data_IF_746154063574
#
_entry.id   IF_746154063574
#
_cell.length_a   1.000
_cell.length_b   1.000
_cell.length_c   1.000
_cell.angle_alpha   90.00
_cell.angle_beta   90.00
_cell.angle_gamma   90.00
#
_symmetry.space_group_name_H-M   'P 1'
#
loop_
_entity.id
_entity.type
_entity.pdbx_description
1 polymer ?
#
# COMPACT_ATOMS: atom_id res chain seq x y z
N UNK A 1 -48.13 -54.13 -25.99
CA UNK A 1 -48.25 -52.95 -26.69
C UNK A 1 -48.70 -52.15 -25.11
N UNK A 2 -47.92 -51.36 -24.46
CA UNK A 2 -48.17 -49.77 -24.10
C UNK A 2 -47.15 -49.43 -24.04
N UNK A 3 -47.07 -48.24 -24.57
CA UNK A 3 -45.63 -47.59 -24.49
C UNK A 3 -45.95 -46.17 -23.64
N UNK A 4 -45.36 -45.75 -22.24
CA UNK A 4 -45.79 -44.69 -21.81
C UNK A 4 -44.34 -43.70 -21.65
N UNK A 5 -44.61 -42.85 -22.52
CA UNK A 5 -43.47 -41.59 -22.85
C UNK A 5 -43.69 -40.80 -21.65
N UNK A 6 -42.31 -40.54 -21.06
CA UNK A 6 -42.58 -39.74 -19.53
C UNK A 6 -41.36 -38.53 -20.17
N UNK A 7 -42.13 -37.27 -20.37
CA UNK A 7 -41.44 -36.29 -20.70
C UNK A 7 -41.31 -35.56 -19.84
N UNK A 8 -39.67 -35.41 -19.82
CA UNK A 8 -38.97 -34.90 -18.48
C UNK A 8 -39.12 -33.09 -18.98
N UNK A 9 -39.59 -32.03 -18.05
CA UNK A 9 -40.00 -30.93 -18.31
C UNK A 9 -38.68 -30.18 -17.91
N UNK A 10 -37.83 -29.56 -17.99
CA UNK A 10 -36.53 -28.95 -18.31
C UNK A 10 -36.93 -27.48 -16.98
N UNK A 11 -36.92 -27.88 -15.91
CA UNK A 11 -36.95 -26.44 -15.09
C UNK A 11 -35.43 -25.78 -14.99
N UNK A 12 -35.88 -24.79 -15.60
CA UNK A 12 -34.30 -23.66 -15.98
C UNK A 12 -34.87 -22.57 -14.42
N UNK A 13 -34.03 -23.21 -13.32
CA UNK A 13 -34.12 -22.12 -12.57
C UNK A 13 -33.27 -20.37 -12.73
N UNK A 14 -34.06 -19.46 -13.01
CA UNK A 14 -33.38 -18.01 -12.97
C UNK A 14 -32.94 -17.76 -11.68
N UNK A 15 -31.93 -18.15 -10.91
CA UNK A 15 -31.31 -17.10 -10.02
C UNK A 15 -31.45 -15.95 -10.08
N UNK A 16 -32.20 -15.10 -9.72
CA UNK A 16 -31.87 -14.15 -9.46
C UNK A 16 -30.91 -13.61 -8.70
N UNK A 17 -30.15 -12.65 -9.42
CA UNK A 17 -28.96 -11.68 -8.98
C UNK A 17 -29.56 -10.85 -7.96
N UNK A 18 -29.63 -11.23 -6.71
CA UNK A 18 -29.79 -10.45 -5.83
C UNK A 18 -28.25 -9.20 -5.55
N UNK A 19 -28.66 -7.69 -6.09
CA UNK A 19 -27.42 -6.98 -5.86
C UNK A 19 -27.06 -7.27 -3.97
N UNK A 20 -26.63 -8.09 -3.95
CA UNK A 20 -25.76 -7.82 -2.32
C UNK A 20 -25.13 -6.81 -2.12
N UNK A 21 -25.27 -6.20 -1.13
CA UNK A 21 -24.72 -5.17 -0.96
C UNK A 21 -23.59 -5.04 -0.49
N UNK A 22 -21.99 -4.66 -0.42
CA UNK A 22 -20.72 -4.60 -0.17
C UNK A 22 -20.62 -4.11 1.19
N UNK A 23 -20.11 -5.03 2.01
CA UNK A 23 -20.26 -5.06 3.64
C UNK A 23 -18.98 -3.70 3.89
N UNK A 24 -19.13 -3.73 4.94
CA UNK A 24 -17.95 -2.84 5.60
C UNK A 24 -16.59 -3.37 5.46
N UNK A 25 -15.80 -2.28 4.38
CA UNK A 25 -14.46 -2.61 4.44
C UNK A 25 -14.44 -3.51 3.07
N UNK A 26 -15.56 -4.28 2.42
CA UNK A 26 -16.25 -4.63 1.07
C UNK A 26 -15.44 -3.77 -0.29
N UNK A 27 -15.54 -4.65 -1.39
CA UNK A 27 -15.21 -3.86 -2.51
C UNK A 27 -16.30 -3.10 -3.14
N UNK A 28 -16.50 -1.93 -3.40
CA UNK A 28 -17.87 -1.78 -4.15
C UNK A 28 -17.89 -0.82 -5.62
N UNK A 29 -16.71 -1.55 -5.96
CA UNK A 29 -16.26 -0.90 -7.14
C UNK A 29 -14.99 -0.88 -8.34
N UNK A 30 -15.00 -0.50 -9.22
CA UNK A 30 -13.66 -0.59 -9.74
C UNK A 30 -13.83 -0.81 -11.08
N UNK A 31 -12.55 -0.90 -12.01
CA UNK A 31 -12.64 -1.25 -13.82
C UNK A 31 -12.87 -2.62 -13.46
N UNK A 32 -13.39 -3.34 -14.04
CA UNK A 32 -13.73 -5.15 -14.42
C UNK A 32 -14.08 -5.49 -13.01
N UNK A 33 -14.55 -4.49 -12.17
CA UNK A 33 -15.41 -5.82 -10.87
C UNK A 33 -16.88 -6.05 -11.05
N UNK A 34 -17.35 -7.62 -11.58
CA UNK A 34 -18.51 -8.01 -11.35
C UNK A 34 -19.10 -7.87 -9.89
N UNK A 35 -19.39 -7.71 -8.64
CA UNK A 35 -19.64 -7.41 -7.58
C UNK A 35 -20.77 -6.65 -7.55
N UNK A 36 -21.35 -6.34 -6.21
CA UNK A 36 -21.76 -5.29 -6.02
C UNK A 36 -21.25 -3.68 -5.62
N UNK A 37 -21.92 -2.73 -6.70
CA UNK A 37 -21.33 -1.29 -6.47
C UNK A 37 -21.88 -0.20 -5.10
N UNK A 38 -22.79 -0.88 -4.30
CA UNK A 38 -23.78 -0.38 -2.74
C UNK A 38 -23.06 -1.03 -1.77
N UNK A 39 -22.91 -0.07 -0.93
CA UNK A 39 -22.15 -0.54 0.24
C UNK A 39 -23.24 -0.97 1.27
N UNK A 40 -23.40 -1.11 2.81
CA UNK A 40 -24.48 -1.29 3.52
C UNK A 40 -24.16 -0.27 4.35
N UNK A 41 -25.68 0.11 4.64
CA UNK A 41 -26.14 1.28 5.36
C UNK A 41 -25.37 1.51 6.59
N UNK A 42 -24.54 2.80 6.45
CA UNK A 42 -23.64 3.61 7.78
C UNK A 42 -22.24 3.14 6.75
N UNK A 43 -21.94 3.06 5.52
CA UNK A 43 -20.91 3.23 5.00
C UNK A 43 -20.95 3.69 3.06
N UNK A 44 -20.00 4.45 3.11
CA UNK A 44 -20.11 5.02 1.54
C UNK A 44 -18.97 4.19 0.39
N UNK A 45 -19.69 4.06 -0.62
CA UNK A 45 -18.49 3.48 -1.68
C UNK A 45 -17.67 4.82 -2.09
N UNK A 46 -15.91 4.51 -1.55
CA UNK A 46 -15.04 5.71 -1.15
C UNK A 46 -14.26 4.77 -3.10
N UNK A 47 -14.17 5.83 -3.95
CA UNK A 47 -13.41 5.43 -5.06
C UNK A 47 -11.90 5.63 -4.50
N UNK A 48 -10.93 4.41 -4.29
CA UNK A 48 -9.72 4.19 -3.86
C UNK A 48 -8.44 4.74 -5.11
N UNK A 49 -8.71 3.87 -6.07
CA UNK A 49 -8.51 3.62 -7.67
C UNK A 49 -9.06 3.69 -8.76
N UNK A 50 -8.94 3.69 -9.79
CA UNK A 50 -9.97 3.31 -11.26
C UNK A 50 -10.13 1.73 -10.95
N UNK A 51 -9.30 0.83 -10.42
CA UNK A 51 -9.80 -0.70 -10.38
C UNK A 51 -10.40 -0.77 -8.77
N UNK A 52 -10.52 -0.19 -7.80
CA UNK A 52 -10.91 -0.56 -6.84
C UNK A 52 -11.50 0.46 -5.80
N UNK A 53 -12.75 0.52 -5.58
CA UNK A 53 -13.73 1.50 -4.67
C UNK A 53 -13.82 0.53 -3.35
N UNK A 54 -13.74 1.36 -1.98
CA UNK A 54 -14.28 0.42 -0.99
C UNK A 54 -15.43 1.08 -0.27
N UNK A 55 -16.21 0.27 0.50
CA UNK A 55 -17.12 0.84 1.32
C UNK A 55 -16.70 1.00 2.97
N UNK A 56 -16.34 2.72 3.00
CA UNK A 56 -15.97 3.23 4.47
C UNK A 56 -16.83 3.85 4.92
N UNK A 57 -16.67 3.53 6.68
CA UNK A 57 -17.81 4.55 7.39
C UNK A 57 -17.45 6.34 7.10
N UNK A 58 -18.70 6.62 6.85
CA UNK A 58 -18.98 7.98 6.21
C UNK A 58 -19.94 8.72 6.78
N UNK A 59 -19.45 9.68 8.14
CA UNK A 59 -20.22 10.81 9.04
C UNK A 59 -21.59 11.39 8.05
N UNK A 60 -22.62 10.44 8.76
CA UNK A 60 -24.04 11.09 8.31
C UNK A 60 -24.10 12.40 8.08
N UNK A 61 -23.57 13.35 7.20
CA UNK A 61 -24.33 14.51 7.22
C UNK A 61 -25.33 14.43 6.64
N UNK A 62 -26.78 15.00 7.79
CA UNK A 62 -28.27 14.90 7.90
C UNK A 62 -28.44 15.63 6.45
N UNK A 63 -29.78 14.84 5.51
CA UNK A 63 -30.06 15.16 4.48
C UNK A 63 -30.50 16.52 4.67
N UNK A 64 -30.26 17.03 3.60
CA UNK A 64 -31.15 18.82 3.40
C UNK A 64 -32.94 18.56 2.46
N UNK A 65 -33.55 18.92 3.55
CA UNK A 65 -35.19 19.62 2.97
C UNK A 65 -35.01 20.86 1.82
N UNK A 66 -35.77 20.72 1.09
CA UNK A 66 -35.60 21.95 0.28
C UNK A 66 -35.83 23.27 0.57
N UNK A 67 -36.23 24.52 -0.13
CA UNK A 67 -35.45 25.60 0.58
C UNK A 67 -36.95 26.37 0.51
N UNK A 68 -37.26 27.58 1.79
CA UNK A 68 -38.09 28.28 1.75
C UNK A 68 -37.16 29.90 1.61
N UNK A 69 -37.71 30.65 0.52
CA UNK A 69 -36.97 31.73 0.02
C UNK A 69 -37.22 33.33 0.65
N UNK A 70 -36.35 33.77 1.70
CA UNK A 70 -35.87 34.96 2.03
C UNK A 70 -34.65 35.68 1.86
N UNK A 71 -34.60 36.93 1.91
CA UNK A 71 -33.56 37.18 0.86
C UNK A 71 -32.84 38.33 1.45
N UNK A 72 -31.36 37.90 1.04
CA UNK A 72 -30.43 39.27 1.23
C UNK A 72 -29.49 39.83 2.50
N UNK A 73 -28.52 39.37 2.61
CA UNK A 73 -27.76 40.51 3.64
C UNK A 73 -26.08 39.70 3.08
N UNK A 74 -25.52 40.69 2.14
CA UNK A 74 -23.80 40.98 1.42
C UNK A 74 -22.97 40.31 2.46
N UNK A 75 -22.19 39.38 2.63
CA UNK A 75 -20.49 39.55 3.29
C UNK A 75 -20.10 38.88 1.71
N UNK A 76 -19.18 39.96 1.29
CA UNK A 76 -17.45 39.30 0.71
C UNK A 76 -17.00 38.43 1.32
N UNK A 77 -17.02 36.74 1.36
CA UNK A 77 -16.18 35.85 1.56
C UNK A 77 -15.05 35.45 0.72
N UNK A 78 -13.40 35.68 0.63
CA UNK A 78 -12.93 35.05 -0.74
C UNK A 78 -12.99 34.04 -0.48
N UNK A 79 -13.13 32.71 -1.42
CA UNK A 79 -14.15 31.46 -1.71
C UNK A 79 -11.78 31.43 -2.00
N UNK A 80 -11.57 30.66 -1.25
CA UNK A 80 -9.89 30.42 -1.71
C UNK A 80 -10.69 28.83 -2.45
N UNK A 81 -9.91 28.45 -3.33
CA UNK A 81 -10.33 27.03 -4.15
C UNK A 81 -9.70 26.07 -3.11
N UNK A 82 -10.78 25.46 -2.41
CA UNK A 82 -10.01 23.82 -2.28
C UNK A 82 -9.55 23.07 -3.59
N UNK A 83 -7.87 22.29 -3.15
CA UNK A 83 -7.42 21.78 -4.24
C UNK A 83 -8.24 20.79 -4.46
N UNK A 84 -9.43 20.58 -5.16
CA UNK A 84 -9.38 18.86 -5.95
C UNK A 84 -8.33 18.42 -6.63
N UNK A 85 -7.18 18.00 -5.41
CA UNK A 85 -6.21 17.00 -5.87
C UNK A 85 -6.38 16.03 -6.93
N UNK A 86 -6.85 16.04 -8.23
CA UNK A 86 -6.44 14.54 -8.89
C UNK A 86 -4.96 14.46 -8.72
N UNK A 87 -4.75 13.01 -8.92
CA UNK A 87 -3.66 12.57 -8.32
C UNK A 87 -1.79 13.38 -9.08
N UNK A 88 -0.92 13.26 -8.48
CA UNK A 88 0.33 13.35 -8.65
C UNK A 88 0.72 13.31 -10.30
N UNK A 89 0.90 14.45 -10.87
CA UNK A 89 1.23 14.69 -12.18
C UNK A 89 2.73 15.01 -12.21
N UNK A 90 3.89 15.24 -13.33
CA UNK A 90 4.83 16.10 -13.67
C UNK A 90 5.77 15.57 -13.17
N UNK A 91 6.33 14.33 -12.36
CA UNK A 91 6.86 14.16 -11.12
C UNK A 91 8.15 13.29 -12.29
N UNK A 92 9.49 13.34 -11.49
CA UNK A 92 10.72 12.34 -11.97
C UNK A 92 11.22 11.70 -10.74
N UNK A 93 10.44 10.32 -10.86
CA UNK A 93 10.50 9.46 -9.75
C UNK A 93 11.82 8.24 -9.86
N UNK A 94 12.69 8.15 -9.48
CA UNK A 94 13.53 7.19 -9.25
C UNK A 94 13.18 6.63 -7.83
N UNK A 95 12.70 5.29 -8.07
CA UNK A 95 12.02 4.49 -6.37
C UNK A 95 13.05 3.53 -6.32
N UNK A 96 13.39 3.49 -5.13
CA UNK A 96 14.37 2.28 -4.69
C UNK A 96 13.38 1.49 -3.73
N UNK A 97 12.88 0.02 -4.54
CA UNK A 97 12.04 -0.60 -3.58
C UNK A 97 13.25 -1.49 -2.34
N UNK A 98 13.41 -1.07 -1.67
CA UNK A 98 14.62 -1.68 -0.31
C UNK A 98 13.65 -2.50 0.61
N UNK A 99 14.13 -3.79 0.62
CA UNK A 99 13.52 -4.60 1.15
C UNK A 99 14.25 -6.33 1.87
N UNK A 100 12.71 -7.10 1.97
CA UNK A 100 13.30 -8.62 2.38
C UNK A 100 12.51 -9.44 1.05
N UNK A 101 12.40 -10.71 1.50
CA UNK A 101 11.58 -11.62 0.66
C UNK A 101 10.19 -10.59 -0.02
N UNK A 102 9.17 -10.28 0.56
CA UNK A 102 7.85 -9.57 0.55
C UNK A 102 7.85 -8.17 -0.71
N UNK A 103 9.19 -7.47 -0.42
CA UNK A 103 9.62 -6.44 -1.55
C UNK A 103 10.58 -7.00 -2.66
N UNK A 104 10.95 -8.50 -2.61
CA UNK A 104 10.98 -9.31 -3.78
C UNK A 104 10.09 -9.24 -4.82
N UNK A 105 9.11 -10.02 -4.00
CA UNK A 105 7.49 -10.49 -4.40
C UNK A 105 7.80 -12.51 -4.49
N UNK A 106 8.09 -12.54 -3.59
CA UNK A 106 8.15 -14.07 -3.49
C UNK A 106 6.87 -14.49 -3.04
N UNK A 107 6.68 -15.63 -3.62
CA UNK A 107 5.21 -16.28 -4.10
C UNK A 107 4.11 -15.79 -4.78
N UNK A 108 4.69 -14.09 -5.27
CA UNK A 108 3.23 -13.64 -6.09
C UNK A 108 3.60 -14.12 -7.72
N UNK A 109 2.51 -14.77 -8.71
CA UNK A 109 2.20 -15.87 -9.27
C UNK A 109 3.33 -14.93 -10.55
N UNK A 110 3.32 -13.62 -10.20
CA UNK A 110 4.04 -13.26 -11.85
C UNK A 110 5.55 -12.60 -11.33
N UNK A 111 5.62 -13.19 -9.68
CA UNK A 111 6.82 -12.59 -9.53
C UNK A 111 7.05 -11.08 -9.27
N UNK A 112 6.26 -10.12 -9.56
CA UNK A 112 6.32 -8.43 -9.33
C UNK A 112 5.47 -8.62 -7.92
N UNK A 113 5.19 -9.45 -7.07
CA UNK A 113 4.80 -8.51 -5.73
C UNK A 113 3.96 -7.46 -6.19
N UNK A 114 3.78 -6.25 -5.00
CA UNK A 114 3.28 -4.94 -4.92
C UNK A 114 3.81 -3.70 -6.03
N UNK A 115 4.84 -4.67 -6.87
CA UNK A 115 6.10 -3.50 -7.24
C UNK A 115 4.83 -3.10 -8.68
N UNK A 116 4.42 -4.13 -9.18
CA UNK A 116 3.76 -3.93 -10.94
C UNK A 116 2.62 -2.94 -10.86
N UNK A 117 1.82 -3.39 -9.93
CA UNK A 117 0.76 -2.74 -9.46
C UNK A 117 1.17 -1.09 -9.09
N UNK A 118 1.85 -0.91 -8.14
CA UNK A 118 2.11 0.23 -7.55
C UNK A 118 3.07 1.13 -9.08
N UNK A 119 4.08 0.77 -9.87
CA UNK A 119 3.95 1.06 -11.06
C UNK A 119 3.40 1.75 -11.97
N UNK A 120 2.15 0.95 -11.77
CA UNK A 120 1.34 1.16 -13.07
C UNK A 120 0.27 2.42 -12.39
N UNK A 121 0.08 2.61 -11.05
CA UNK A 121 -0.50 3.69 -10.53
C UNK A 121 0.21 5.17 -10.64
N UNK A 122 1.31 5.06 -10.40
CA UNK A 122 2.42 6.03 -10.54
C UNK A 122 2.85 6.67 -11.86
N UNK A 123 2.87 5.65 -13.20
CA UNK A 123 3.14 5.83 -13.91
C UNK A 123 2.16 7.05 -14.67
N UNK A 124 1.12 7.45 -14.72
CA UNK A 124 0.13 7.84 -15.47
C UNK A 124 0.56 9.47 -14.90
N UNK A 125 1.16 10.07 -16.25
CA UNK A 125 2.33 11.64 -15.66
C UNK A 125 2.87 11.68 -15.46
N UNK A 126 3.58 11.20 -15.00
CA UNK A 126 5.04 10.95 -14.02
C UNK A 126 5.98 10.29 -14.84
N UNK A 127 7.04 10.19 -15.11
CA UNK A 127 8.64 9.72 -15.42
C UNK A 127 8.83 8.74 -14.04
N UNK A 128 9.20 7.33 -14.20
CA UNK A 128 9.43 6.29 -13.16
C UNK A 128 10.76 5.27 -13.50
N UNK A 129 11.19 5.22 -12.61
CA UNK A 129 12.20 4.54 -12.98
C UNK A 129 12.70 3.79 -11.58
N UNK A 130 12.28 2.36 -11.18
CA UNK A 130 12.71 1.69 -10.20
C UNK A 130 13.85 1.32 -10.39
N UNK A 131 14.74 1.30 -8.97
CA UNK A 131 15.96 1.03 -9.47
C UNK A 131 16.17 -0.02 -8.21
N UNK A 132 17.63 -0.93 -8.60
CA UNK A 132 17.98 -1.84 -7.27
C UNK A 132 19.14 -2.96 -8.04
N UNK A 133 19.62 -3.42 -7.75
CA UNK A 133 20.52 -4.84 -7.58
C UNK A 133 20.26 -5.98 -8.54
N UNK A 134 18.13 -6.23 -8.00
CA UNK A 134 17.92 -7.29 -7.81
C UNK A 134 16.61 -7.37 -8.87
N UNK A 135 16.55 -7.91 -10.07
CA UNK A 135 15.39 -7.92 -11.12
C UNK A 135 14.23 -9.39 -10.35
N UNK A 136 13.29 -9.14 -10.64
CA UNK A 136 12.28 -9.88 -10.34
C UNK A 136 10.77 -9.76 -10.69
N UNK A 137 10.74 -10.84 -11.64
CA UNK A 137 8.90 -10.65 -11.73
C UNK A 137 8.71 -9.93 -13.15
N UNK A 138 7.69 -10.28 -13.94
CA UNK A 138 7.39 -10.00 -15.19
C UNK A 138 7.08 -8.44 -16.21
N UNK A 139 7.04 -7.48 -14.79
CA UNK A 139 6.63 -6.45 -15.18
C UNK A 139 8.13 -5.82 -16.09
N UNK A 140 8.01 -4.95 -17.28
CA UNK A 140 9.03 -4.47 -17.53
C UNK A 140 10.18 -3.49 -17.28
N UNK A 141 9.62 -2.36 -15.80
CA UNK A 141 10.33 -1.97 -14.83
C UNK A 141 10.75 -2.87 -13.60
N UNK A 142 11.47 -4.26 -13.84
CA UNK A 142 11.23 -5.34 -12.61
C UNK A 142 12.46 -5.03 -11.76
N UNK A 143 13.49 -3.96 -11.71
CA UNK A 143 14.65 -3.55 -10.67
C UNK A 143 13.88 -3.31 -9.28
N UNK A 144 14.74 -3.40 -8.73
CA UNK A 144 14.30 -3.84 -7.08
C UNK A 144 15.55 -4.25 -6.13
N UNK A 145 15.35 -3.75 -4.51
CA UNK A 145 16.15 -4.21 -3.59
C UNK A 145 15.55 -5.00 -2.40
N UNK A 146 14.83 -6.31 -3.31
CA UNK A 146 14.38 -6.85 -2.32
C UNK A 146 15.20 -8.42 -1.81
N UNK A 147 15.18 -8.44 -0.79
CA UNK A 147 16.50 -9.63 -0.60
C UNK A 147 15.95 -10.52 0.39
N UNK A 148 15.49 -12.13 -0.75
CA UNK A 148 14.72 -12.81 0.38
C UNK A 148 15.44 -13.38 1.05
N UNK A 149 14.72 -13.63 2.70
CA UNK A 149 14.88 -13.92 3.83
C UNK A 149 15.84 -12.68 4.65
N UNK A 150 16.54 -11.54 4.27
CA UNK A 150 17.59 -10.68 4.92
C UNK A 150 16.66 -10.36 6.07
N UNK A 151 17.48 -9.72 7.30
CA UNK A 151 16.99 -9.33 8.35
C UNK A 151 17.35 -7.43 8.22
N UNK A 152 17.16 -6.97 8.73
CA UNK A 152 17.63 -5.34 8.29
C UNK A 152 18.89 -5.22 7.96
N UNK A 153 19.86 -5.65 9.32
CA UNK A 153 21.24 -5.62 9.22
C UNK A 153 21.58 -6.15 7.62
N UNK A 154 21.14 -7.17 6.96
CA UNK A 154 21.35 -7.60 5.84
C UNK A 154 20.99 -6.94 4.62
N UNK A 155 19.89 -6.27 5.00
CA UNK A 155 19.27 -4.97 3.90
C UNK A 155 20.16 -3.84 3.96
N UNK A 156 20.65 -3.53 5.35
CA UNK A 156 21.61 -2.28 5.13
C UNK A 156 23.27 -2.69 4.59
N UNK A 157 23.35 -4.13 4.00
CA UNK A 157 24.62 -4.14 3.70
C UNK A 157 24.46 -4.36 2.31
N UNK A 158 23.05 -4.85 1.64
CA UNK A 158 22.77 -4.75 0.30
C UNK A 158 22.36 -3.18 -0.02
N UNK A 159 22.14 -2.05 0.61
CA UNK A 159 21.51 -0.82 0.08
C UNK A 159 22.53 -0.06 -0.03
N UNK A 160 24.02 -0.51 0.09
CA UNK A 160 25.12 0.01 -0.13
C UNK A 160 25.61 -0.64 -1.66
N UNK A 161 25.18 -1.26 -2.17
CA UNK A 161 25.05 -1.67 -3.46
C UNK A 161 25.39 -0.69 -4.63
N UNK A 162 26.19 -0.26 -5.61
CA UNK A 162 26.23 1.00 -6.96
C UNK A 162 25.10 1.10 -7.47
N UNK A 163 24.10 -0.02 -7.68
CA UNK A 163 22.67 -0.16 -8.37
C UNK A 163 21.35 -0.04 -7.60
N UNK A 164 21.61 0.49 -5.84
CA UNK A 164 21.04 0.98 -4.49
C UNK A 164 20.80 2.62 -4.66
N UNK A 165 21.51 2.74 -3.65
CA UNK A 165 21.61 4.04 -2.87
C UNK A 165 22.37 4.63 -3.52
N UNK A 166 23.48 4.16 -3.77
CA UNK A 166 24.62 5.00 -4.60
C UNK A 166 24.20 5.79 -6.37
N UNK A 167 23.11 4.94 -6.30
CA UNK A 167 22.45 5.02 -7.92
C UNK A 167 21.44 6.61 -7.72
N UNK A 168 21.62 7.05 -6.33
CA UNK A 168 20.46 8.06 -5.72
C UNK A 168 19.23 7.98 -5.58
N UNK A 169 18.78 7.10 -5.31
CA UNK A 169 17.11 7.58 -5.61
C UNK A 169 16.50 9.12 -4.91
N UNK A 170 15.42 9.22 -5.80
CA UNK A 170 14.59 10.56 -4.73
C UNK A 170 13.42 9.93 -4.02
N UNK A 171 13.12 8.69 -4.25
CA UNK A 171 12.25 7.90 -2.95
C UNK A 171 12.76 6.55 -3.12
N UNK A 172 12.85 6.01 -1.68
CA UNK A 172 12.67 4.87 -1.22
C UNK A 172 11.58 4.56 -0.31
N UNK A 173 11.30 3.43 -0.99
CA UNK A 173 10.25 2.47 0.26
C UNK A 173 11.39 1.72 0.76
N UNK A 174 10.85 1.44 1.89
CA UNK A 174 11.66 0.47 2.95
C UNK A 174 10.30 -0.45 3.80
N UNK A 175 10.64 -1.47 3.79
CA UNK A 175 10.10 -2.81 4.07
C UNK A 175 10.95 -3.40 4.99
N UNK A 176 11.48 -3.51 6.14
CA UNK A 176 12.46 -3.91 7.21
C UNK A 176 12.36 -4.84 8.31
N UNK A 177 12.46 -5.84 8.61
CA UNK A 177 12.37 -6.34 10.12
C UNK A 177 11.13 -8.08 9.71
N UNK A 178 10.69 -8.45 8.69
CA UNK A 178 10.08 -9.54 8.54
C UNK A 178 10.94 -10.61 9.72
N UNK A 179 12.01 -11.09 8.83
CA UNK A 179 12.74 -11.98 9.67
C UNK A 179 13.68 -11.60 10.79
N UNK A 180 13.43 -10.02 10.92
CA UNK A 180 13.85 -9.76 12.61
C UNK A 180 13.05 -10.86 13.79
N UNK A 181 11.60 -10.68 12.87
CA UNK A 181 10.77 -10.89 14.02
C UNK A 181 10.69 -13.34 13.29
N UNK A 182 10.87 -13.84 12.96
CA UNK A 182 11.09 -15.08 12.53
C UNK A 182 12.12 -15.68 13.38
N UNK A 183 13.20 -15.08 13.30
CA UNK A 183 14.59 -15.75 14.12
C UNK A 183 14.72 -15.51 15.73
N UNK A 184 13.76 -15.12 16.43
CA UNK A 184 13.47 -14.76 18.01
C UNK A 184 12.43 -15.68 18.53
N UNK A 185 12.34 -17.11 19.00
CA UNK A 185 11.38 -18.13 20.00
C UNK A 185 11.48 -17.45 21.13
N UNK A 186 10.31 -16.95 21.39
CA UNK A 186 10.08 -16.59 22.59
C UNK A 186 10.90 -15.06 23.28
N UNK A 187 11.26 -14.31 22.68
CA UNK A 187 11.91 -12.95 23.16
C UNK A 187 11.39 -12.00 22.20
N UNK A 188 11.58 -11.00 22.46
CA UNK A 188 11.78 -9.67 21.38
C UNK A 188 12.76 -9.37 21.23
N UNK A 189 13.00 -9.24 20.00
CA UNK A 189 14.07 -7.82 19.12
C UNK A 189 14.38 -7.23 19.59
N UNK A 190 15.43 -7.04 20.43
CA UNK A 190 15.41 -5.57 21.16
C UNK A 190 16.12 -4.59 20.25
N UNK A 191 17.22 -5.59 19.33
CA UNK A 191 18.15 -4.71 18.32
C UNK A 191 17.09 -3.73 17.16
N UNK A 192 16.26 -4.98 16.63
CA UNK A 192 15.66 -4.54 15.37
C UNK A 192 15.43 -2.62 15.28
N UNK A 193 14.92 -2.36 16.62
CA UNK A 193 14.53 -0.92 15.83
C UNK A 193 15.95 -0.03 16.09
N UNK A 194 16.85 -0.17 16.33
CA UNK A 194 18.03 0.32 16.33
C UNK A 194 18.75 0.02 15.26
N UNK A 195 18.63 -0.96 14.69
CA UNK A 195 19.37 -1.44 12.92
C UNK A 195 18.37 -0.45 12.13
N UNK A 196 17.10 -0.66 12.37
CA UNK A 196 16.00 -0.15 11.08
C UNK A 196 16.67 1.64 11.20
N UNK A 197 16.30 2.21 12.59
CA UNK A 197 16.99 3.50 12.87
C UNK A 197 18.09 3.97 11.88
N UNK A 198 19.01 2.99 12.22
CA UNK A 198 20.74 3.06 11.31
C UNK A 198 20.64 3.09 10.34
N UNK A 199 19.99 2.04 9.45
CA UNK A 199 19.51 1.97 8.23
C UNK A 199 18.60 3.25 7.61
N UNK A 200 17.61 4.11 7.77
CA UNK A 200 17.69 5.31 7.88
C UNK A 200 18.40 6.41 7.69
N UNK A 201 19.22 6.36 8.73
CA UNK A 201 20.37 7.35 8.69
C UNK A 201 21.48 7.36 7.95
N UNK A 202 21.90 6.16 7.15
CA UNK A 202 22.41 5.30 6.02
C UNK A 202 21.86 6.25 4.56
N UNK A 203 20.54 5.89 4.71
CA UNK A 203 19.55 6.45 3.41
C UNK A 203 19.73 7.57 3.54
N UNK A 204 19.37 8.34 4.62
CA UNK A 204 19.61 10.04 4.73
C UNK A 204 21.11 10.33 4.33
N UNK A 205 22.12 9.92 4.92
CA UNK A 205 23.81 10.01 4.61
C UNK A 205 24.09 10.23 3.22
N UNK A 206 23.03 9.30 2.32
CA UNK A 206 23.88 8.07 1.06
C UNK A 206 23.20 9.51 0.04
N UNK A 207 21.66 10.00 0.44
CA UNK A 207 20.64 10.13 -0.86
C UNK A 207 20.03 11.19 0.46
N UNK A 208 20.64 12.57 0.72
CA UNK A 208 20.39 13.61 1.43
C UNK A 208 18.71 14.11 0.94
N UNK A 209 18.86 14.63 -0.71
CA UNK A 209 17.77 14.58 -1.09
C UNK A 209 16.11 13.33 -1.35
N UNK A 210 16.66 12.51 -0.87
CA UNK A 210 15.54 11.64 -1.19
C UNK A 210 14.49 11.75 -0.09
N UNK A 211 13.31 11.50 -0.29
CA UNK A 211 11.91 11.12 0.42
C UNK A 211 12.01 9.52 1.13
N UNK A 212 11.90 9.36 2.19
CA UNK A 212 12.12 8.31 2.50
C UNK A 212 10.59 7.29 2.64
N UNK A 213 9.74 6.47 2.78
CA UNK A 213 8.63 5.85 3.06
C UNK A 213 8.66 4.47 3.79
N UNK A 214 8.48 4.82 5.16
CA UNK A 214 8.88 3.17 5.97
C UNK A 214 7.37 2.81 6.26
N UNK A 215 7.21 1.47 6.00
CA UNK A 215 6.22 0.94 6.45
C UNK A 215 6.06 0.23 7.66
N UNK A 216 4.75 -0.35 8.25
CA UNK A 216 4.94 -0.98 9.13
C UNK A 216 4.98 -2.58 8.64
N UNK A 217 5.15 -3.58 8.97
CA UNK A 217 5.25 -5.15 8.78
C UNK A 217 3.69 -5.66 8.32
N UNK A 218 3.93 -6.62 7.64
CA UNK A 218 2.45 -7.21 7.48
C UNK A 218 1.94 -8.50 8.86
N UNK A 219 1.22 -8.91 8.72
CA UNK A 219 1.19 -9.88 9.98
C UNK A 219 1.26 -11.25 9.86
N UNK A 220 2.36 -11.77 10.96
CA UNK A 220 3.07 -12.77 11.04
C UNK A 220 1.84 -13.80 11.31
N UNK A 221 2.01 -15.16 10.53
CA UNK A 221 0.97 -16.41 11.39
C UNK A 221 1.95 -17.71 11.51
N UNK A 222 3.19 -17.65 11.28
CA UNK A 222 3.61 -18.96 11.49
C UNK A 222 4.06 -19.81 12.67
N UNK A 223 3.91 -18.58 14.05
CA UNK A 223 3.55 -19.23 15.45
C UNK A 223 2.53 -18.17 16.18
N UNK A 224 1.99 -18.70 17.64
CA UNK A 224 1.26 -18.20 18.23
C UNK A 224 1.61 -16.73 18.95
N UNK A 225 2.91 -15.93 18.69
CA UNK A 225 3.83 -15.06 19.61
C UNK A 225 3.85 -14.56 18.30
N UNK A 226 4.46 -14.57 17.41
CA UNK A 226 4.99 -14.02 16.49
C UNK A 226 4.37 -12.56 15.94
N UNK A 227 3.16 -12.78 16.26
CA UNK A 227 2.38 -11.39 15.55
C UNK A 227 2.32 -10.57 17.04
N UNK A 228 2.37 -10.79 18.34
CA UNK A 228 2.41 -10.03 19.58
C UNK A 228 3.79 -8.93 19.27
N UNK A 229 4.87 -10.08 18.66
CA UNK A 229 6.46 -9.03 18.62
C UNK A 229 5.96 -8.22 16.99
N UNK A 230 5.10 -8.78 16.40
CA UNK A 230 5.26 -7.88 15.05
C UNK A 230 4.56 -6.44 15.28
N UNK A 231 3.59 -6.63 16.65
CA UNK A 231 2.53 -5.33 16.82
C UNK A 231 3.39 -4.98 17.82
N UNK A 232 4.40 -5.30 18.32
CA UNK A 232 5.18 -4.16 19.54
C UNK A 232 5.91 -3.03 17.95
N UNK A 233 7.18 -3.98 17.79
CA UNK A 233 8.03 -3.34 16.96
C UNK A 233 7.04 -2.39 15.48
N UNK A 234 5.97 -2.92 14.94
CA UNK A 234 4.78 -1.89 14.27
C UNK A 234 4.51 -0.53 14.67
N UNK A 235 4.15 -0.44 16.09
CA UNK A 235 4.09 0.76 17.13
C UNK A 235 5.59 1.27 17.35
N UNK A 236 6.96 0.76 17.48
CA UNK A 236 8.01 1.64 17.54
C UNK A 236 8.07 2.07 16.63
N UNK A 237 7.95 1.12 14.79
CA UNK A 237 8.23 1.87 13.44
C UNK A 237 7.05 3.54 13.53
N UNK A 238 6.59 3.25 13.75
CA UNK A 238 5.03 4.08 13.59
C UNK A 238 5.91 5.28 14.74
N UNK A 239 5.95 5.19 15.65
CA UNK A 239 6.85 6.29 16.78
C UNK A 239 7.91 6.59 16.14
N UNK A 240 8.96 5.76 15.96
CA UNK A 240 10.02 6.48 14.95
C UNK A 240 10.11 7.16 13.90
N UNK A 241 9.10 6.84 13.18
CA UNK A 241 9.15 7.59 11.80
C UNK A 241 8.42 9.00 12.17
N UNK A 242 7.17 9.40 13.08
CA UNK A 242 6.50 10.31 13.33
C UNK A 242 7.30 11.62 14.19
N UNK A 243 8.54 10.72 14.80
CA UNK A 243 9.56 11.42 15.69
C UNK A 243 10.12 12.82 14.88
N UNK A 244 11.04 11.77 13.62
CA UNK A 244 11.69 12.12 12.43
C UNK A 244 11.22 12.70 11.94
N UNK A 245 9.68 12.81 10.85
CA UNK A 245 9.08 13.87 10.28
C UNK A 245 8.62 15.01 11.79
N UNK A 246 8.25 14.75 12.46
CA UNK A 246 8.28 16.29 13.12
C UNK A 246 9.44 16.98 13.28
N UNK A 247 10.90 16.21 13.42
CA UNK A 247 12.24 16.87 13.40
C UNK A 247 12.53 17.53 12.23
N UNK A 248 11.79 17.46 10.60
CA UNK A 248 11.82 17.86 9.74
C UNK A 248 12.37 17.10 8.87
N UNK A 249 12.38 15.82 8.82
CA UNK A 249 12.85 14.89 7.68
C UNK A 249 12.36 14.00 7.21
N UNK A 250 12.32 14.39 5.62
CA UNK A 250 11.48 14.09 4.55
C UNK A 250 10.94 12.35 4.76
N UNK A 251 10.54 12.13 6.03
CA UNK A 251 10.21 10.37 5.74
C UNK A 251 8.47 10.83 6.44
N UNK A 252 8.25 9.28 5.56
CA UNK A 252 6.56 9.11 6.17
C UNK A 252 6.78 7.49 6.30
N UNK A 253 5.56 7.33 7.48
CA UNK A 253 5.35 5.80 8.13
C UNK A 253 4.00 5.63 6.83
N UNK A 254 3.75 4.45 6.27
CA UNK A 254 2.44 3.96 5.48
C UNK A 254 2.85 2.55 6.92
N UNK A 255 2.15 3.55 7.70
CA UNK A 255 0.99 2.13 9.20
C UNK A 255 0.17 1.61 8.94
N UNK A 256 -0.63 1.56 7.74
CA UNK A 256 -1.70 0.86 7.24
C UNK A 256 -1.22 -0.47 6.81
N UNK A 257 0.00 -0.87 6.35
CA UNK A 257 0.27 -1.95 5.89
C UNK A 257 -0.31 -2.68 6.76
N UNK A 258 -0.21 -2.33 8.19
CA UNK A 258 -0.19 -3.67 9.41
C UNK A 258 -1.61 -3.99 9.44
N UNK A 259 -3.09 -3.52 9.01
CA UNK A 259 -4.10 -3.43 8.78
C UNK A 259 -4.74 -4.16 7.77
N UNK A 260 -4.05 -3.08 6.38
CA UNK A 260 -4.82 -3.63 5.68
C UNK A 260 -4.50 -5.28 4.94
N UNK A 261 -3.52 -6.03 5.16
CA UNK A 261 -3.05 -6.99 5.21
C UNK A 261 -3.97 -7.50 6.00
N UNK A 262 -4.52 -8.93 5.68
CA UNK A 262 -5.04 -9.91 6.38
C UNK A 262 -4.30 -11.22 6.48
N UNK A 263 -4.43 -11.98 7.67
CA UNK A 263 -3.92 -13.32 7.29
C UNK A 263 -4.07 -14.12 6.44
N UNK A 264 -5.74 -13.99 5.98
CA UNK A 264 -6.47 -14.32 4.89
C UNK A 264 -5.55 -14.37 3.55
N UNK A 265 -4.78 -12.71 3.17
CA UNK A 265 -4.13 -12.32 2.49
C UNK A 265 -2.76 -13.08 2.12
N UNK A 266 -2.01 -13.76 3.27
CA UNK A 266 -1.10 -14.87 3.44
C UNK A 266 -1.30 -16.26 2.76
N UNK A 267 0.15 -16.40 1.93
CA UNK A 267 -0.08 -18.11 1.45
C UNK A 267 0.34 -19.10 2.93
N UNK A 268 1.78 -18.18 2.92
CA UNK A 268 2.09 -19.53 3.95
C UNK A 268 2.35 -19.07 5.74
N UNK A 269 1.53 -18.16 5.73
CA UNK A 269 1.62 -17.08 7.28
C UNK A 269 2.85 -16.14 7.45
N UNK A 270 3.46 -15.88 6.15
CA UNK A 270 4.39 -14.28 6.17
C UNK A 270 4.01 -13.54 4.78
N UNK A 271 4.09 -14.78 3.50
CA UNK A 271 4.21 -13.76 2.25
C UNK A 271 2.73 -13.39 1.61
N UNK A 272 2.42 -12.52 1.29
CA UNK A 272 1.67 -12.39 0.66
C UNK A 272 0.92 -12.81 -0.69
N UNK A 273 0.03 -13.17 -1.45
CA UNK A 273 -1.21 -13.21 -2.31
C UNK A 273 -1.02 -12.66 -3.46
N UNK A 274 -1.20 -12.85 -4.63
CA UNK A 274 -1.55 -11.67 -5.62
C UNK A 274 -2.81 -10.63 -5.25
N UNK A 275 -3.31 -11.05 -4.49
CA UNK A 275 -4.23 -10.00 -4.36
C UNK A 275 -3.91 -8.93 -3.01
N UNK A 276 -2.86 -10.02 -1.90
CA UNK A 276 -2.56 -9.49 -0.79
C UNK A 276 -1.19 -8.25 -1.13
N UNK A 277 -0.50 -8.41 -2.08
CA UNK A 277 0.21 -7.69 -3.32
C UNK A 277 0.05 -6.30 -3.61
N UNK A 278 -1.32 -6.48 -4.04
CA UNK A 278 -2.07 -5.19 -4.91
C UNK A 278 -2.54 -4.65 -3.65
N UNK A 279 -3.15 -4.88 -2.57
CA UNK A 279 -3.21 -4.06 -1.21
C UNK A 279 -2.26 -3.64 -0.40
N UNK A 280 -0.74 -3.99 -0.92
CA UNK A 280 0.17 -3.38 -0.11
C UNK A 280 0.20 -1.77 -1.41
N UNK A 281 0.55 -2.55 -2.74
CA UNK A 281 0.69 -1.00 -3.47
C UNK A 281 -0.34 0.14 -2.80
N UNK A 282 -1.68 -0.44 -3.21
CA UNK A 282 -2.51 0.80 -2.59
C UNK A 282 -2.36 1.55 -0.73
N UNK A 283 -1.85 0.75 -0.13
CA UNK A 283 -0.96 1.60 0.77
C UNK A 283 0.18 2.73 0.88
N UNK A 284 1.34 2.01 -0.19
CA UNK A 284 2.34 2.84 -0.85
C UNK A 284 1.94 3.91 -1.32
N UNK A 285 1.15 3.85 -2.71
CA UNK A 285 0.63 4.93 -3.36
C UNK A 285 0.34 6.54 -2.89
N UNK A 286 -1.15 6.34 -1.57
CA UNK A 286 -1.34 7.67 -0.89
C UNK A 286 -0.23 8.47 0.10
N UNK A 287 0.31 7.35 0.52
CA UNK A 287 2.20 8.01 1.25
C UNK A 287 2.73 8.63 0.47
N UNK A 288 2.80 8.07 -0.74
CA UNK A 288 4.17 8.52 -2.34
C UNK A 288 3.32 9.89 -2.42
N UNK A 289 1.80 10.19 -2.83
CA UNK A 289 1.04 10.89 -2.88
C UNK A 289 1.15 12.27 -1.92
N UNK A 290 0.76 12.10 -0.58
CA UNK A 290 1.12 12.82 0.50
C UNK A 290 2.56 13.38 0.69
N UNK A 291 3.82 12.82 0.43
CA UNK A 291 5.02 13.13 0.10
C UNK A 291 5.17 14.07 -1.02
N UNK A 292 4.78 13.92 -2.02
CA UNK A 292 4.37 14.87 -3.25
C UNK A 292 4.06 16.19 -3.04
N UNK A 293 2.48 15.88 -2.83
CA UNK A 293 1.47 17.18 -1.49
C UNK A 293 2.31 17.99 -0.83
N UNK A 294 3.14 17.59 -0.09
CA UNK A 294 4.28 18.08 0.92
C UNK A 294 5.50 19.02 -0.07
N UNK A 295 5.49 18.63 -1.23
CA UNK A 295 7.06 18.75 -1.91
C UNK A 295 8.23 18.40 -1.72
N UNK A 296 8.32 17.23 -1.11
CA UNK A 296 9.22 16.26 -1.10
C UNK A 296 10.12 15.61 -1.85
N UNK A 297 9.30 15.26 -2.91
CA UNK A 297 9.28 14.73 -3.75
C UNK A 297 10.53 15.65 -4.90
N UNK A 298 11.75 15.64 -4.91
CA UNK A 298 12.49 16.81 -5.85
C UNK A 298 12.85 15.55 -7.66
N UNK A 299 13.38 16.32 -8.14
CA UNK A 299 13.81 15.45 -9.49
C UNK A 299 14.71 14.38 -9.50
N UNK A 300 15.54 13.46 -9.35
CA UNK A 300 16.75 12.47 -9.34
C UNK A 300 17.67 13.41 -9.59
N UNK A 301 18.67 13.25 -8.68
CA UNK A 301 20.04 13.92 -9.19
C UNK A 301 20.92 13.04 -10.05
N UNK A 302 21.34 13.45 -10.52
CA UNK A 302 22.59 13.02 -12.15
C UNK A 302 23.75 12.40 -11.00
N UNK A 303 24.06 10.92 -11.50
CA UNK A 303 24.93 9.46 -11.07
C UNK A 303 26.13 9.91 -12.06
#
# INVERSE_FOLDING_TARGET
MVFVFRTFITFCILAGLALAQSQEWGQCGGIGWPGPTTCVSGTICTVMNPYYSQCIPGSVASTPSSPTTIPSSSTKSTTSPTPTSTGITGLNIRLLPLGDSITFGFTSSDGNGYRATLHNVLQPGNTLDFIGSIKSGTMVDNDNEGHVGATIQQIAQAAVNPLALPARPNVVLLMAGTNDMIDIPGSANTSAPTQLSSLIDTIFTTCPDATIIVSTLTPLTITTNIQTQVNTFNTIITQMINARTAAGQHILVAQSMATTILPSDLIDGIHPTDAGYIKMANVWYPVIEQAARNGWIGKPVTV
#
